data_IF_972562610014
#
_entry.id   IF_972562610014
#
_cell.length_a   1.000
_cell.length_b   1.000
_cell.length_c   1.000
_cell.angle_alpha   90.00
_cell.angle_beta   90.00
_cell.angle_gamma   90.00
#
_symmetry.space_group_name_H-M   'P 1'
#
loop_
_entity.id
_entity.type
_entity.pdbx_description
1 polymer ?
#
# COMPACT_ATOMS: atom_id res chain seq x y z
N UNK A 1 2.74 -19.26 29.66
CA UNK A 1 2.90 -18.64 28.24
C UNK A 1 1.91 -18.17 27.47
N UNK A 2 1.10 -17.64 26.98
CA UNK A 2 -0.02 -17.43 26.54
C UNK A 2 0.27 -18.22 24.99
N UNK A 3 -1.02 -18.96 25.06
CA UNK A 3 -1.30 -19.88 23.72
C UNK A 3 -1.57 -19.49 22.90
N UNK A 4 -1.96 -18.08 22.48
CA UNK A 4 -2.14 -17.15 21.74
C UNK A 4 -1.71 -16.50 20.70
N UNK A 5 -0.06 -16.59 21.13
CA UNK A 5 0.47 -16.09 20.21
C UNK A 5 1.50 -17.08 19.57
N UNK A 6 1.90 -16.94 17.86
CA UNK A 6 2.02 -18.31 17.08
C UNK A 6 3.90 -18.43 17.35
N UNK A 7 4.25 -19.87 17.09
CA UNK A 7 5.59 -19.92 17.50
C UNK A 7 6.05 -19.78 16.36
N UNK A 8 7.86 -19.43 16.21
CA UNK A 8 8.28 -19.31 14.81
C UNK A 8 8.23 -20.39 13.86
N UNK A 9 8.17 -21.84 14.58
CA UNK A 9 7.55 -22.61 14.01
C UNK A 9 6.41 -22.92 13.09
N UNK A 10 5.32 -22.59 13.53
CA UNK A 10 3.97 -22.64 12.81
C UNK A 10 3.98 -21.36 11.90
N UNK A 11 4.81 -20.43 12.06
CA UNK A 11 5.03 -19.10 11.28
C UNK A 11 5.73 -19.83 9.89
N UNK A 12 6.82 -20.49 10.11
CA UNK A 12 7.59 -20.96 9.01
C UNK A 12 6.41 -21.96 8.04
N UNK A 13 5.96 -22.83 8.77
CA UNK A 13 5.24 -24.13 8.05
C UNK A 13 4.39 -23.46 7.44
N UNK A 14 3.42 -22.15 7.70
CA UNK A 14 2.30 -21.66 7.30
C UNK A 14 3.01 -20.37 6.42
N UNK A 15 4.21 -20.35 6.19
CA UNK A 15 4.36 -19.02 5.46
C UNK A 15 4.59 -17.28 5.40
N UNK A 16 4.38 -17.64 7.19
CA UNK A 16 3.95 -16.09 7.44
C UNK A 16 3.08 -15.03 7.27
N UNK A 17 1.93 -15.95 7.16
CA UNK A 17 0.66 -15.42 6.66
C UNK A 17 -0.10 -14.05 7.59
N UNK A 18 -0.18 -13.09 7.11
CA UNK A 18 -0.70 -12.06 7.89
C UNK A 18 -1.75 -12.07 8.77
N UNK A 19 -2.50 -12.85 8.93
CA UNK A 19 -3.57 -13.73 9.54
C UNK A 19 -3.18 -13.68 11.02
N UNK A 20 -1.53 -14.73 11.03
CA UNK A 20 -1.11 -15.00 12.21
C UNK A 20 -0.68 -13.84 13.04
N UNK A 21 -0.32 -12.91 12.42
CA UNK A 21 0.39 -11.61 13.00
C UNK A 21 -0.76 -10.44 13.42
N UNK A 22 -1.54 -10.56 14.33
CA UNK A 22 -2.63 -9.73 14.95
C UNK A 22 -2.35 -8.68 15.42
N UNK A 23 -2.77 -7.03 14.86
CA UNK A 23 -2.30 -6.09 15.65
C UNK A 23 -2.50 -6.29 16.90
N UNK A 24 -3.48 -6.23 17.40
CA UNK A 24 -3.83 -6.45 18.82
C UNK A 24 -3.09 -7.61 19.74
N UNK A 25 -1.95 -8.27 18.97
CA UNK A 25 -1.42 -9.06 20.08
C UNK A 25 0.09 -8.28 19.82
N UNK A 26 0.79 -8.08 18.50
CA UNK A 26 1.72 -8.39 17.93
C UNK A 26 1.98 -6.33 17.85
N UNK A 27 1.72 -5.82 17.55
CA UNK A 27 1.46 -4.32 17.68
C UNK A 27 1.46 -3.55 18.79
N UNK A 28 2.26 -2.32 19.23
CA UNK A 28 2.01 -1.18 19.86
C UNK A 28 0.64 -0.61 19.90
N UNK A 29 -0.49 -0.55 19.13
CA UNK A 29 -1.53 0.25 18.73
C UNK A 29 -2.29 -0.41 17.52
N UNK A 30 -3.59 -0.64 17.74
CA UNK A 30 -4.09 -0.73 16.69
C UNK A 30 -3.83 0.19 14.77
N UNK A 31 -4.13 -0.04 14.19
CA UNK A 31 -3.66 0.63 12.82
C UNK A 31 -5.09 2.03 12.84
N UNK A 32 -6.01 1.47 13.19
CA UNK A 32 -7.15 2.44 13.33
C UNK A 32 -7.12 2.93 15.14
N UNK A 33 -6.87 4.36 15.13
CA UNK A 33 -7.21 4.45 17.01
C UNK A 33 -8.35 4.29 17.29
N UNK A 34 -9.25 4.80 16.31
CA UNK A 34 -10.91 4.36 16.81
C UNK A 34 -11.13 3.12 17.39
N UNK A 35 -10.22 1.84 17.34
CA UNK A 35 -10.06 0.45 17.91
C UNK A 35 -9.57 0.88 19.78
N UNK A 36 -8.74 1.82 19.63
CA UNK A 36 -7.98 1.81 20.92
C UNK A 36 -8.61 2.89 21.76
N UNK A 37 -9.61 3.63 21.23
CA UNK A 37 -10.17 4.76 21.92
C UNK A 37 -11.08 3.80 23.38
N UNK A 38 -11.60 2.66 22.67
CA UNK A 38 -12.22 1.83 24.02
C UNK A 38 -11.78 1.45 25.32
N UNK A 39 -10.70 1.53 25.35
CA UNK A 39 -9.64 1.89 26.55
C UNK A 39 -8.94 2.61 27.59
N UNK A 40 -10.26 3.81 26.80
CA UNK A 40 -9.80 5.34 27.90
C UNK A 40 -9.01 5.76 28.01
N UNK A 41 -7.48 5.39 27.65
CA UNK A 41 -6.45 6.11 28.12
C UNK A 41 -5.81 7.30 26.59
N UNK A 42 -6.06 8.31 26.80
CA UNK A 42 -5.45 9.40 26.45
C UNK A 42 -3.85 9.12 26.20
N UNK A 43 -3.58 8.86 25.18
CA UNK A 43 -1.78 8.39 25.03
C UNK A 43 -1.44 9.32 23.85
N UNK A 44 -2.32 10.20 23.48
CA UNK A 44 -1.85 10.94 22.82
C UNK A 44 -1.45 10.53 21.14
N UNK A 45 -0.99 11.36 20.36
CA UNK A 45 -0.44 10.44 18.76
C UNK A 45 1.39 10.17 18.65
N UNK A 46 1.99 9.50 19.64
CA UNK A 46 3.38 9.18 19.15
C UNK A 46 3.66 8.73 18.07
N UNK A 47 5.07 9.54 17.27
CA UNK A 47 5.45 9.88 16.34
C UNK A 47 6.03 8.24 15.70
N UNK A 48 6.51 7.29 16.58
CA UNK A 48 6.97 5.77 16.29
C UNK A 48 6.78 5.13 17.61
N UNK A 49 6.20 4.35 17.75
CA UNK A 49 6.35 2.93 19.08
C UNK A 49 6.81 2.02 18.01
N UNK A 50 7.61 1.33 19.28
CA UNK A 50 8.16 -0.18 18.51
C UNK A 50 7.67 -1.12 19.73
N UNK A 51 7.79 -2.74 19.31
CA UNK A 51 7.00 -3.69 20.31
C UNK A 51 8.06 -4.88 19.68
N UNK A 52 8.95 -5.34 20.64
CA UNK A 52 9.64 -6.88 20.67
C UNK A 52 8.92 -7.67 21.45
N UNK A 53 8.50 -8.86 20.57
CA UNK A 53 7.34 -9.81 21.01
C UNK A 53 8.48 -11.04 20.81
N UNK A 54 8.83 -11.51 22.08
CA UNK A 54 9.38 -12.87 22.00
C UNK A 54 8.20 -13.98 22.26
N UNK A 55 8.87 -14.96 21.13
CA UNK A 55 7.64 -15.89 21.17
C UNK A 55 8.62 -17.56 20.57
N UNK A 56 8.39 -18.22 21.37
CA UNK A 56 8.69 -19.46 21.27
C UNK A 56 9.54 -19.92 19.62
N UNK A 57 10.88 -20.06 19.60
CA UNK A 57 11.82 -19.92 19.04
C UNK A 57 12.01 -18.64 17.88
N UNK A 58 11.60 -17.44 18.39
CA UNK A 58 12.21 -16.26 17.66
C UNK A 58 11.12 -14.88 18.30
N UNK A 59 11.49 -13.76 17.76
CA UNK A 59 11.69 -12.56 17.92
C UNK A 59 10.01 -12.13 16.50
N UNK A 60 9.49 -11.50 17.23
CA UNK A 60 8.62 -10.41 15.90
C UNK A 60 8.71 -8.89 16.55
N UNK A 61 9.46 -8.01 16.08
CA UNK A 61 10.03 -6.88 15.74
C UNK A 61 8.88 -5.92 15.09
N UNK A 62 8.08 -5.02 15.86
CA UNK A 62 7.11 -4.54 15.17
C UNK A 62 7.03 -3.52 15.33
N UNK A 63 7.11 -2.26 14.21
CA UNK A 63 7.44 -0.87 14.08
C UNK A 63 5.87 0.10 13.66
N UNK A 64 5.78 0.92 14.35
CA UNK A 64 4.47 1.72 14.29
C UNK A 64 4.49 2.73 14.02
N UNK A 65 4.88 3.49 12.91
CA UNK A 65 4.79 4.81 12.50
C UNK A 65 3.42 5.94 12.33
N UNK A 66 3.13 6.97 12.78
CA UNK A 66 1.93 7.81 12.56
C UNK A 66 2.02 8.52 11.25
N UNK A 67 1.08 7.92 10.26
CA UNK A 67 1.00 8.22 8.95
C UNK A 67 0.72 9.80 8.38
N UNK A 68 0.04 10.57 9.12
CA UNK A 68 0.61 11.90 9.10
C UNK A 68 1.62 12.41 9.40
N UNK A 69 2.53 11.76 10.10
CA UNK A 69 4.29 11.87 10.44
C UNK A 69 5.04 11.99 9.34
N UNK A 70 5.01 10.67 9.10
CA UNK A 70 5.68 9.80 7.73
C UNK A 70 4.63 8.47 6.50
N UNK A 71 5.17 8.55 5.68
CA UNK A 71 4.67 7.81 4.36
C UNK A 71 6.05 6.82 4.74
N UNK A 72 5.36 5.41 4.40
CA UNK A 72 6.14 3.87 4.38
C UNK A 72 7.85 4.15 4.08
N UNK A 73 8.01 5.00 2.97
CA UNK A 73 9.46 5.45 2.59
C UNK A 73 10.11 6.04 3.63
N UNK A 74 9.43 7.28 4.32
CA UNK A 74 10.03 8.06 5.44
C UNK A 74 10.22 6.46 6.89
N UNK A 75 9.25 5.91 7.03
CA UNK A 75 9.45 5.19 8.08
C UNK A 75 10.48 3.97 8.03
N UNK A 76 10.63 4.02 6.49
CA UNK A 76 12.04 2.71 6.36
C UNK A 76 13.18 3.16 6.37
N UNK A 77 13.43 4.74 6.19
CA UNK A 77 14.37 5.77 6.54
C UNK A 77 14.84 5.91 7.92
N UNK A 78 13.84 5.65 8.69
CA UNK A 78 13.87 5.96 10.47
C UNK A 78 14.15 4.81 10.48
N UNK A 79 13.64 3.27 10.04
CA UNK A 79 14.37 2.05 10.91
C UNK A 79 15.54 1.79 10.18
N UNK A 80 16.07 2.27 8.90
CA UNK A 80 17.47 2.18 9.02
C UNK A 80 18.20 3.41 9.69
N UNK A 81 18.21 4.08 10.05
CA UNK A 81 18.68 5.34 11.32
C UNK A 81 18.78 4.25 12.63
N UNK A 82 17.82 3.99 12.58
CA UNK A 82 17.27 3.35 13.90
C UNK A 82 18.68 1.68 14.02
N UNK A 83 18.87 1.16 12.94
CA UNK A 83 19.43 0.10 12.63
C UNK A 83 20.73 0.71 13.19
N UNK A 84 21.27 1.23 12.26
CA UNK A 84 22.31 2.71 12.39
C UNK A 84 22.71 2.95 13.74
N UNK A 85 22.16 3.48 14.36
CA UNK A 85 22.06 3.48 15.77
C UNK A 85 22.48 2.04 17.22
N UNK A 86 21.43 1.57 16.30
CA UNK A 86 22.11 0.27 17.41
C UNK A 86 23.31 -0.77 16.63
N UNK A 87 24.08 -0.53 15.82
CA UNK A 87 25.43 -0.52 15.72
C UNK A 87 26.56 0.28 16.36
N UNK A 88 25.71 1.64 16.51
CA UNK A 88 26.97 2.58 17.12
C UNK A 88 27.45 3.46 15.54
N UNK A 89 26.86 3.43 14.30
CA UNK A 89 27.53 3.94 13.40
C UNK A 89 27.12 5.31 13.23
N UNK A 90 27.30 5.92 12.87
CA UNK A 90 27.57 7.67 13.00
C UNK A 90 25.81 7.90 11.34
N UNK A 91 25.40 9.12 11.98
CA UNK A 91 25.03 9.41 10.73
C UNK A 91 25.40 10.29 9.91
N UNK A 92 24.86 10.32 8.32
CA UNK A 92 25.92 11.13 7.33
C UNK A 92 25.36 12.40 7.38
N UNK A 93 26.31 13.63 7.13
CA UNK A 93 25.57 14.73 7.26
C UNK A 93 24.21 14.96 6.20
N UNK A 94 23.83 13.93 5.07
CA UNK A 94 22.66 13.83 4.05
C UNK A 94 21.66 13.67 5.04
N UNK A 95 21.99 12.45 6.08
CA UNK A 95 20.72 12.15 7.09
C UNK A 95 20.37 12.83 7.67
N UNK A 96 21.63 13.77 8.40
CA UNK A 96 21.37 14.63 9.41
C UNK A 96 20.13 15.96 9.22
N UNK A 97 21.03 16.39 7.66
CA UNK A 97 20.49 17.39 7.17
C UNK A 97 18.68 16.93 6.84
N UNK A 98 18.70 15.91 5.81
CA UNK A 98 17.44 15.58 5.25
C UNK A 98 16.00 15.53 6.88
N UNK A 99 16.73 14.52 7.90
CA UNK A 99 15.99 14.24 8.66
C UNK A 99 15.53 15.28 9.59
N UNK A 100 16.43 16.48 9.30
CA UNK A 100 15.63 18.26 10.14
C UNK A 100 15.30 19.03 8.91
N UNK A 101 14.96 18.95 7.70
CA UNK A 101 14.05 19.92 6.88
C UNK A 101 12.82 20.50 7.73
N UNK A 102 12.56 21.27 7.13
CA UNK A 102 11.22 21.78 7.88
C UNK A 102 10.00 21.66 6.79
N UNK A 103 9.24 21.01 7.74
CA UNK A 103 8.14 20.32 6.56
C UNK A 103 6.96 21.37 6.14
N UNK A 104 7.03 22.49 6.28
CA UNK A 104 5.62 23.21 6.18
C UNK A 104 5.71 23.77 4.64
N UNK A 105 7.13 24.21 4.11
CA UNK A 105 7.10 24.61 2.87
C UNK A 105 8.10 23.82 2.11
N UNK A 106 8.35 22.65 2.35
CA UNK A 106 9.01 21.41 1.67
C UNK A 106 8.66 21.07 0.36
N UNK A 107 7.85 21.18 0.33
CA UNK A 107 6.58 21.09 -1.05
C UNK A 107 6.12 22.68 -1.53
N UNK A 108 6.50 23.36 -2.56
CA UNK A 108 6.48 24.80 -3.11
C UNK A 108 5.17 24.66 -3.32
N UNK A 109 4.61 25.84 -2.81
CA UNK A 109 3.12 26.26 -3.09
C UNK A 109 3.47 27.00 -4.49
N UNK A 110 1.89 26.96 -5.36
CA UNK A 110 1.44 27.37 -6.34
C UNK A 110 1.20 28.82 -6.15
N UNK A 111 1.63 29.50 -6.98
CA UNK A 111 1.05 31.39 -6.90
C UNK A 111 0.17 31.25 -7.78
N UNK A 112 -1.75 31.70 -6.91
CA UNK A 112 -2.51 32.41 -7.79
C UNK A 112 -2.98 30.93 -8.61
N UNK A 113 -2.96 29.88 -7.49
CA UNK A 113 -3.49 28.06 -8.02
C UNK A 113 -5.06 28.61 -7.49
N UNK A 114 -5.88 28.14 -8.82
CA UNK A 114 -7.29 27.74 -8.60
C UNK A 114 -7.43 26.53 -8.88
N UNK A 115 -8.62 25.88 -7.90
CA UNK A 115 -8.47 24.28 -8.32
C UNK A 115 -9.17 23.93 -9.55
N UNK A 116 -7.90 22.95 -10.37
CA UNK A 116 -7.90 21.80 -11.11
C UNK A 116 -9.05 20.94 -11.11
N UNK A 117 -8.36 20.10 -11.98
CA UNK A 117 -8.97 18.71 -12.13
C UNK A 117 -8.11 17.96 -11.61
N UNK A 118 -6.76 17.88 -11.60
CA UNK A 118 -5.60 17.26 -10.79
C UNK A 118 -6.51 17.06 -9.32
N UNK A 119 -7.51 17.68 -8.46
CA UNK A 119 -7.83 17.04 -7.07
C UNK A 119 -8.97 16.59 -7.38
N UNK A 120 -9.42 16.62 -8.43
CA UNK A 120 -11.32 15.62 -8.44
C UNK A 120 -11.18 14.40 -8.01
N UNK A 121 -9.79 13.55 -7.85
CA UNK A 121 -9.69 12.24 -7.12
C UNK A 121 -9.55 12.10 -5.33
N UNK A 122 -8.94 13.46 -5.18
CA UNK A 122 -8.79 13.85 -3.82
C UNK A 122 -9.71 13.87 -3.10
N UNK A 123 -10.57 14.80 -3.51
CA UNK A 123 -11.75 15.59 -2.62
C UNK A 123 -12.98 14.92 -2.68
N UNK A 124 -13.62 14.93 -1.70
CA UNK A 124 -14.95 14.55 -1.67
C UNK A 124 -16.06 15.09 -2.72
N UNK A 125 -16.80 14.56 -3.64
CA UNK A 125 -17.67 15.34 -4.29
C UNK A 125 -18.38 15.64 -2.87
N UNK A 126 -19.10 16.59 -3.11
CA UNK A 126 -19.89 16.99 -1.93
C UNK A 126 -21.30 16.42 -2.35
N UNK A 127 -21.50 15.68 -1.49
CA UNK A 127 -22.72 14.79 -1.58
C UNK A 127 -23.79 15.54 -1.60
N UNK A 128 -24.49 15.72 -2.88
CA UNK A 128 -25.62 15.93 -3.35
C UNK A 128 -26.97 15.01 -2.16
N UNK A 129 -26.93 15.88 -1.13
CA UNK A 129 -28.16 15.22 0.16
C UNK A 129 -28.32 13.67 0.36
N UNK A 130 -28.73 13.32 1.19
CA UNK A 130 -28.58 11.69 1.93
C UNK A 130 -29.51 11.39 0.85
N UNK A 131 -29.45 10.65 -0.61
CA UNK A 131 -30.30 9.79 -0.95
C UNK A 131 -31.07 8.77 -0.05
N UNK A 132 -32.24 9.04 -0.58
CA UNK A 132 -33.40 8.31 -0.11
C UNK A 132 -33.69 6.92 0.80
N UNK A 133 -34.23 6.61 1.79
CA UNK A 133 -34.75 5.65 2.19
C UNK A 133 -35.73 4.45 1.54
N UNK A 134 -34.70 3.60 0.80
CA UNK A 134 -35.47 2.46 0.52
C UNK A 134 -35.83 1.31 2.02
N UNK A 135 -36.67 1.12 1.94
CA UNK A 135 -37.00 -0.07 2.79
C UNK A 135 -37.00 -0.99 1.90
N UNK A 136 -36.36 -1.46 1.65
CA UNK A 136 -36.22 -3.40 0.98
C UNK A 136 -35.60 -3.55 1.33
N UNK A 137 -36.33 -4.86 2.58
CA UNK A 137 -35.46 -5.28 3.16
C UNK A 137 -34.91 -6.73 2.53
N UNK A 138 -33.29 -6.78 1.62
CA UNK A 138 -33.05 -7.88 1.83
C UNK A 138 -31.73 -7.83 2.74
N UNK A 139 -32.19 -8.70 3.61
CA UNK A 139 -31.24 -8.59 4.60
C UNK A 139 -30.61 -9.65 4.35
N UNK A 140 -28.94 -9.64 3.25
CA UNK A 140 -27.84 -9.98 2.67
C UNK A 140 -26.93 -9.34 4.12
N UNK A 141 -26.58 -11.10 4.85
CA UNK A 141 -25.65 -11.18 5.66
C UNK A 141 -24.53 -10.22 5.50
N UNK A 142 -23.78 -9.67 6.42
CA UNK A 142 -23.31 -8.64 6.30
C UNK A 142 -21.93 -9.10 5.86
N UNK A 143 -21.33 -8.52 4.52
CA UNK A 143 -20.64 -8.66 3.36
C UNK A 143 -19.36 -8.82 4.14
N UNK A 144 -18.67 -10.22 4.32
CA UNK A 144 -17.46 -10.50 5.28
C UNK A 144 -16.28 -10.30 4.31
N UNK A 145 -15.43 -9.17 5.15
CA UNK A 145 -14.23 -8.94 4.52
C UNK A 145 -13.05 -9.60 4.74
N UNK A 146 -11.89 -10.26 4.50
CA UNK A 146 -11.04 -10.99 4.96
C UNK A 146 -9.62 -10.33 3.70
N UNK A 147 -8.58 -10.43 4.43
CA UNK A 147 -7.11 -10.32 4.45
C UNK A 147 -6.91 -11.56 3.96
N UNK A 148 -5.76 -12.10 2.91
CA UNK A 148 -5.41 -13.19 2.29
C UNK A 148 -3.78 -12.66 1.89
N UNK A 149 -3.00 -13.41 2.12
CA UNK A 149 -1.52 -13.27 1.97
C UNK A 149 -1.46 -14.01 0.38
N UNK A 150 -0.54 -13.60 -0.18
CA UNK A 150 -0.25 -14.07 -1.72
C UNK A 150 1.44 -14.20 -2.03
N UNK A 151 2.23 -15.20 -2.16
CA UNK A 151 3.95 -15.01 -2.06
C UNK A 151 3.84 -15.26 -4.03
N UNK A 152 4.31 -14.45 -4.35
CA UNK A 152 4.94 -14.25 -5.62
C UNK A 152 6.53 -14.56 -5.79
N UNK A 153 6.90 -15.69 -5.87
CA UNK A 153 8.32 -16.17 -6.42
C UNK A 153 9.18 -15.30 -7.80
N UNK A 154 10.71 -15.41 -7.47
CA UNK A 154 11.24 -14.89 -8.16
C UNK A 154 10.55 -15.05 -9.91
N UNK A 155 10.68 -16.37 -10.35
CA UNK A 155 10.42 -16.71 -11.29
C UNK A 155 8.99 -16.33 -11.80
N UNK A 156 8.28 -16.38 -11.08
CA UNK A 156 6.82 -16.05 -11.50
C UNK A 156 6.97 -14.45 -11.45
N UNK A 157 7.47 -13.90 -10.68
CA UNK A 157 7.83 -12.23 -11.09
C UNK A 157 8.33 -11.96 -12.37
N UNK A 158 9.55 -12.87 -12.40
CA UNK A 158 9.98 -12.77 -14.55
C UNK A 158 9.32 -13.12 -15.22
N UNK A 159 8.07 -13.92 -14.70
CA UNK A 159 7.65 -14.28 -16.33
C UNK A 159 6.28 -13.37 -16.14
N UNK A 160 5.94 -12.77 -15.51
CA UNK A 160 4.66 -11.91 -15.17
C UNK A 160 5.51 -10.58 -16.19
N UNK A 161 6.77 -10.12 -15.58
CA UNK A 161 6.94 -9.05 -16.20
C UNK A 161 7.30 -9.56 -17.98
N UNK A 162 7.96 -10.38 -18.18
CA UNK A 162 8.34 -10.88 -19.10
C UNK A 162 7.08 -10.84 -20.24
N UNK A 163 5.91 -11.20 -19.76
CA UNK A 163 4.43 -11.67 -20.22
C UNK A 163 4.34 -9.65 -20.61
N UNK A 164 4.61 -8.94 -19.61
CA UNK A 164 3.99 -7.37 -19.65
C UNK A 164 4.89 -6.80 -20.90
N UNK A 165 6.42 -7.21 -20.94
CA UNK A 165 7.24 -6.45 -22.37
C UNK A 165 6.68 -7.04 -23.36
N UNK A 166 6.33 -8.34 -23.06
CA UNK A 166 5.81 -8.77 -24.87
C UNK A 166 4.84 -8.47 -25.67
N UNK A 167 4.10 -7.34 -24.89
CA UNK A 167 2.30 -7.46 -24.81
C UNK A 167 2.47 -5.52 -24.60
N UNK A 168 3.55 -5.29 -24.88
CA UNK A 168 3.59 -3.97 -24.48
C UNK A 168 2.81 -3.00 -26.17
N UNK A 169 2.11 -1.77 -25.73
CA UNK A 169 1.77 -0.96 -26.61
C UNK A 169 3.08 -0.30 -27.80
N UNK A 170 2.75 -0.52 -29.00
CA UNK A 170 4.11 0.53 -29.75
C UNK A 170 4.38 1.44 -29.27
N UNK A 171 5.71 1.82 -29.29
CA UNK A 171 6.18 3.23 -28.71
C UNK A 171 6.44 3.44 -27.21
N UNK A 172 5.96 2.28 -26.35
CA UNK A 172 6.54 2.03 -24.97
C UNK A 172 7.90 1.58 -24.63
N UNK A 173 8.94 1.91 -24.46
CA UNK A 173 10.35 2.10 -23.67
C UNK A 173 10.42 0.41 -23.08
N UNK A 174 10.01 0.45 -21.62
CA UNK A 174 9.73 -0.59 -20.85
C UNK A 174 9.00 -0.58 -19.55
N UNK A 175 8.96 -0.98 -18.83
CA UNK A 175 7.74 -1.58 -17.78
C UNK A 175 8.55 -2.25 -16.24
N UNK A 176 8.68 -1.81 -15.33
CA UNK A 176 9.14 -2.48 -14.33
C UNK A 176 8.79 -3.71 -13.42
N UNK A 177 8.96 -4.41 -12.67
CA UNK A 177 8.04 -5.87 -12.05
C UNK A 177 7.08 -5.15 -11.50
N UNK A 178 7.54 -4.09 -10.65
CA UNK A 178 5.89 -3.76 -9.95
C UNK A 178 4.79 -3.05 -10.74
N UNK A 179 5.01 -2.29 -11.98
CA UNK A 179 3.66 -2.42 -12.75
C UNK A 179 3.50 -3.14 -13.47
N UNK A 180 4.09 -4.39 -13.87
CA UNK A 180 3.72 -5.78 -13.98
C UNK A 180 2.92 -6.88 -13.22
N UNK A 181 3.01 -6.37 -11.74
CA UNK A 181 2.59 -6.94 -10.62
C UNK A 181 1.66 -6.26 -10.43
N UNK A 182 1.22 -4.84 -10.34
CA UNK A 182 0.56 -4.11 -10.16
C UNK A 182 -0.83 -4.30 -11.16
N UNK A 183 -0.44 -4.33 -12.34
CA UNK A 183 -1.47 -4.72 -13.41
C UNK A 183 -2.46 -5.72 -13.09
N UNK A 184 -1.16 -7.08 -12.93
CA UNK A 184 -1.65 -8.40 -13.15
C UNK A 184 -2.56 -8.67 -12.14
N UNK A 185 -2.51 -8.17 -10.45
CA UNK A 185 -2.96 -8.02 -9.37
C UNK A 185 -4.58 -7.06 -9.35
N UNK A 186 -4.71 -6.23 -10.79
CA UNK A 186 -5.57 -4.93 -10.51
C UNK A 186 -6.33 -6.17 -11.87
N UNK A 187 -6.29 -6.76 -12.91
CA UNK A 187 -6.67 -7.18 -13.50
C UNK A 187 -6.99 -8.39 -12.96
N UNK A 188 -6.75 -9.39 -12.18
CA UNK A 188 -6.91 -10.68 -11.32
C UNK A 188 -8.31 -10.43 -10.31
N UNK A 189 -8.45 -8.96 -9.57
CA UNK A 189 -9.33 -8.92 -8.78
C UNK A 189 -10.92 -8.49 -9.85
N UNK A 190 -10.41 -7.79 -10.59
CA UNK A 190 -11.24 -7.41 -11.40
C UNK A 190 -12.08 -8.48 -12.14
N UNK A 191 -11.50 -9.70 -12.48
CA UNK A 191 -12.07 -10.62 -13.10
C UNK A 191 -12.47 -11.72 -12.51
N UNK A 192 -12.25 -11.34 -11.16
CA UNK A 192 -13.17 -12.18 -9.85
C UNK A 192 -14.51 -11.75 -9.69
N UNK A 193 -14.22 -10.81 -9.92
CA UNK A 193 -15.73 -8.96 -9.98
C UNK A 193 -16.84 -9.48 -11.02
N UNK A 194 -16.03 -10.26 -11.72
CA UNK A 194 -16.83 -10.53 -13.62
C UNK A 194 -18.53 -11.12 -13.09
N UNK A 195 -18.22 -11.57 -11.81
CA UNK A 195 -19.67 -12.69 -11.71
C UNK A 195 -20.46 -11.68 -11.22
N UNK A 196 -20.06 -11.17 -10.49
CA UNK A 196 -21.26 -9.47 -10.04
C UNK A 196 -21.50 -8.59 -10.62
N UNK A 197 -20.86 -7.34 -11.21
CA UNK A 197 -20.56 -6.62 -11.67
C UNK A 197 -21.03 -6.67 -13.63
N UNK A 198 -21.69 -5.94 -14.07
CA UNK A 198 -21.82 -5.58 -15.36
C UNK A 198 -20.47 -5.19 -15.92
N UNK A 199 -20.27 -5.86 -17.45
CA UNK A 199 -19.17 -6.00 -18.08
C UNK A 199 -18.73 -4.37 -18.64
N UNK A 200 -19.41 -3.56 -18.38
CA UNK A 200 -19.69 -1.83 -18.52
C UNK A 200 -18.74 -0.80 -17.30
N UNK A 201 -18.97 -1.77 -16.80
CA UNK A 201 -18.32 -1.00 -14.97
C UNK A 201 -17.50 -0.46 -15.20
N UNK A 202 -17.22 1.13 -14.89
CA UNK A 202 -15.51 1.31 -14.59
C UNK A 202 -15.22 1.17 -13.01
N UNK A 203 -13.66 0.67 -13.61
CA UNK A 203 -13.41 0.02 -12.43
C UNK A 203 -11.67 1.27 -12.55
N UNK A 204 -11.66 1.58 -11.05
CA UNK A 204 -9.81 2.84 -11.19
C UNK A 204 -8.81 2.25 -10.38
N UNK A 205 -7.80 2.05 -10.70
CA UNK A 205 -6.81 1.40 -10.31
C UNK A 205 -5.71 2.39 -9.29
N UNK A 206 -5.85 2.84 -7.58
CA UNK A 206 -5.48 3.92 -7.64
C UNK A 206 -3.59 3.58 -6.81
N UNK A 207 -3.14 3.66 -7.58
CA UNK A 207 -1.22 3.22 -7.23
C UNK A 207 -1.07 4.55 -6.28
N UNK A 208 -0.34 4.19 -5.13
CA UNK A 208 0.32 5.32 -4.23
C UNK A 208 1.81 5.03 -4.43
N UNK A 209 2.44 6.22 -4.98
CA UNK A 209 3.75 6.87 -5.80
C UNK A 209 4.41 7.43 -4.30
N UNK A 210 5.58 7.36 -4.03
CA UNK A 210 6.59 8.07 -3.75
C UNK A 210 6.82 9.01 -4.24
N UNK A 211 6.74 10.05 -4.00
CA UNK A 211 6.53 11.40 -5.13
C UNK A 211 8.16 12.67 -4.60
N UNK A 212 8.76 12.33 -3.62
CA UNK A 212 10.19 12.59 -3.40
C UNK A 212 11.29 13.34 -4.64
N UNK A 213 11.48 11.92 -5.07
CA UNK A 213 12.36 12.43 -6.60
C UNK A 213 11.56 13.26 -7.91
N UNK A 214 10.08 13.87 -8.03
CA UNK A 214 9.58 14.87 -8.38
C UNK A 214 9.20 15.71 -8.09
N UNK A 215 9.65 16.33 -7.17
CA UNK A 215 9.33 17.52 -6.33
C UNK A 215 10.51 18.05 -5.29
N UNK A 216 12.02 17.25 -5.72
CA UNK A 216 13.26 17.86 -5.25
C UNK A 216 13.45 17.27 -3.77
N UNK A 217 12.60 16.31 -3.34
CA UNK A 217 12.68 15.91 -1.72
C UNK A 217 13.83 15.03 -1.86
N UNK A 218 15.22 14.85 -0.94
CA UNK A 218 15.82 13.77 -0.31
C UNK A 218 15.16 12.37 -0.38
N UNK A 219 15.68 11.49 -0.84
CA UNK A 219 15.33 10.04 -0.53
C UNK A 219 15.48 9.68 1.00
N UNK A 220 16.28 10.29 1.63
CA UNK A 220 16.82 10.18 2.89
C UNK A 220 15.65 11.08 4.02
N UNK A 221 14.58 11.44 3.37
CA UNK A 221 13.56 12.43 4.03
C UNK A 221 12.31 11.60 4.79
N UNK A 222 12.17 12.10 5.97
CA UNK A 222 11.62 10.57 7.13
C UNK A 222 10.55 11.23 7.07
N UNK A 223 10.25 12.30 6.47
CA UNK A 223 8.17 12.62 6.33
C UNK A 223 7.53 11.69 5.82
N UNK A 224 6.10 12.39 5.26
CA UNK A 224 5.40 12.30 4.22
C UNK A 224 5.41 12.85 2.68
N UNK A 225 5.86 12.20 1.70
CA UNK A 225 6.28 12.61 0.38
C UNK A 225 5.23 11.69 -0.29
N UNK A 226 4.15 11.62 -0.36
CA UNK A 226 3.52 10.80 -1.14
C UNK A 226 2.22 11.19 -2.15
N UNK A 227 1.96 10.90 -2.98
CA UNK A 227 0.57 10.90 -3.90
C UNK A 227 0.28 9.71 -4.73
N UNK A 228 -1.02 9.58 -5.33
CA UNK A 228 -1.66 8.70 -6.40
C UNK A 228 -1.14 8.94 -7.38
N UNK A 229 -1.33 8.66 -8.83
CA UNK A 229 -1.64 7.93 -9.73
C UNK A 229 -3.09 6.98 -9.96
N UNK A 230 -4.39 7.03 -11.33
CA UNK A 230 -5.48 6.97 -10.91
C UNK A 230 -5.57 6.49 -12.61
N UNK A 231 -6.06 5.32 -13.20
CA UNK A 231 -6.36 4.54 -14.02
C UNK A 231 -7.60 3.60 -14.07
N UNK A 232 -8.30 4.39 -15.18
CA UNK A 232 -9.50 3.74 -15.30
C UNK A 232 -9.72 2.78 -16.62
N UNK A 233 -10.37 2.08 -16.42
CA UNK A 233 -10.83 1.20 -18.06
C UNK A 233 -12.33 0.42 -17.37
N UNK A 234 -12.91 0.02 -18.19
CA UNK A 234 -14.36 -0.79 -18.22
C UNK A 234 -13.90 -1.50 -17.36
N UNK A 235 -14.69 -2.33 -16.83
CA UNK A 235 -14.29 -3.91 -16.31
C UNK A 235 -13.72 -5.03 -17.65
N UNK A 236 -14.65 -5.00 -18.71
CA UNK A 236 -14.73 -5.94 -19.74
C UNK A 236 -13.14 -5.47 -20.38
N UNK A 237 -13.19 -4.19 -20.62
CA UNK A 237 -11.84 -3.92 -21.75
C UNK A 237 -10.61 -4.47 -20.59
N UNK A 238 -10.28 -4.08 -18.97
CA UNK A 238 -9.56 -4.18 -18.47
C UNK A 238 -9.25 -6.20 -18.62
N UNK A 239 -9.90 -6.55 -18.75
CA UNK A 239 -9.86 -8.20 -18.30
C UNK A 239 -9.33 -8.44 -19.90
N UNK A 240 -10.26 -7.77 -20.63
CA UNK A 240 -9.59 -8.33 -22.07
C UNK A 240 -8.36 -7.88 -22.55
N UNK A 241 -7.59 -6.55 -21.84
CA UNK A 241 -6.27 -6.44 -22.08
C UNK A 241 -5.30 -7.11 -21.80
N UNK A 242 -4.41 -6.93 -23.46
CA UNK A 242 -2.88 -7.22 -22.65
C UNK A 242 -2.38 -6.56 -21.16
N UNK A 243 -1.56 -8.08 -20.72
CA UNK A 243 -1.11 -7.35 -19.16
C UNK A 243 -0.14 -5.98 -19.52
N UNK A 244 0.81 -6.35 -20.95
CA UNK A 244 1.50 -5.19 -21.13
C UNK A 244 0.89 -3.98 -21.09
N UNK A 245 -0.27 -4.28 -21.93
CA UNK A 245 -1.21 -2.56 -22.28
C UNK A 245 -1.37 -2.00 -20.87
N UNK A 246 -1.83 -2.52 -19.65
CA UNK A 246 -2.32 -2.18 -18.62
C UNK A 246 -1.26 -1.54 -17.60
N UNK A 247 0.36 -2.47 -17.57
CA UNK A 247 1.09 -2.26 -17.39
C UNK A 247 2.13 -0.80 -17.56
N UNK A 248 2.06 -0.92 -19.14
CA UNK A 248 2.20 0.55 -19.99
C UNK A 248 1.80 1.35 -19.54
N UNK A 249 0.67 1.83 -19.33
CA UNK A 249 -0.21 2.70 -18.29
C UNK A 249 -0.14 2.99 -17.22
N UNK A 250 0.17 2.20 -16.38
CA UNK A 250 0.38 2.53 -14.96
C UNK A 250 2.56 3.28 -14.80
N UNK A 251 2.83 2.58 -15.85
CA UNK A 251 4.63 3.05 -16.29
C UNK A 251 4.40 4.94 -16.58
N UNK A 252 3.48 5.14 -18.00
CA UNK A 252 3.16 6.23 -18.58
C UNK A 252 3.03 7.52 -17.56
N UNK A 253 2.56 7.04 -16.51
CA UNK A 253 1.69 8.11 -15.45
C UNK A 253 3.01 8.79 -14.05
N UNK A 254 4.37 7.84 -14.60
CA UNK A 254 5.53 8.02 -13.99
C UNK A 254 6.62 8.29 -14.85
N UNK A 255 6.39 8.68 -15.69
CA UNK A 255 7.41 8.80 -17.18
C UNK A 255 7.95 10.55 -16.62
N UNK A 256 9.46 10.61 -16.20
CA UNK A 256 9.58 11.61 -15.86
C UNK A 256 9.64 13.27 -16.32
N UNK A 257 9.52 13.06 -17.83
CA UNK A 257 9.48 13.88 -18.98
C UNK A 257 8.15 14.39 -19.30
N UNK A 258 7.22 13.32 -18.72
CA UNK A 258 5.15 13.64 -19.61
C UNK A 258 4.60 13.63 -17.96
N UNK A 259 5.15 13.02 -17.29
CA UNK A 259 4.13 12.91 -15.87
C UNK A 259 3.89 14.11 -15.47
N UNK A 260 2.49 14.64 -14.87
CA UNK A 260 2.04 15.77 -13.94
C UNK A 260 1.84 15.52 -12.79
N UNK A 261 2.35 14.01 -11.91
CA UNK A 261 2.48 14.12 -10.25
C UNK A 261 3.27 15.52 -9.94
N UNK A 262 4.63 15.54 -10.51
CA UNK A 262 5.04 17.10 -10.04
C UNK A 262 4.12 18.17 -9.57
N UNK A 263 3.14 18.71 -10.64
CA UNK A 263 2.26 19.62 -10.14
C UNK A 263 0.98 19.08 -9.85
N UNK A 264 0.83 17.97 -9.63
CA UNK A 264 -0.62 17.91 -9.39
C UNK A 264 -0.25 17.42 -7.45
N UNK A 265 0.84 16.81 -7.05
CA UNK A 265 1.76 16.89 -5.52
C UNK A 265 2.05 18.94 -4.98
N UNK A 266 2.29 19.58 -5.94
CA UNK A 266 2.23 21.07 -5.62
C UNK A 266 0.59 21.48 -5.30
N UNK A 267 -0.29 21.09 -6.19
CA UNK A 267 -1.65 21.46 -6.35
C UNK A 267 -2.10 21.01 -5.47
N UNK A 268 -2.02 20.20 -4.72
CA UNK A 268 -3.06 19.04 -3.34
C UNK A 268 -1.75 20.22 -2.64
N UNK A 269 -0.76 20.29 -2.35
CA UNK A 269 0.23 20.99 -1.10
C UNK A 269 -0.52 22.30 -0.85
N UNK A 270 -0.67 23.05 -2.04
CA UNK A 270 -0.83 24.05 -2.06
C UNK A 270 -2.70 24.37 -1.85
N UNK A 271 -3.55 22.94 -2.00
CA UNK A 271 -5.21 23.41 -1.74
C UNK A 271 -4.86 22.86 -0.09
N UNK A 272 -4.28 21.87 0.49
CA UNK A 272 -4.38 21.56 1.81
C UNK A 272 -4.07 23.00 2.48
N UNK A 273 -2.94 23.60 1.90
CA UNK A 273 -2.31 24.52 2.68
C UNK A 273 -3.43 26.36 2.44
N UNK A 274 -3.93 26.09 1.76
CA UNK A 274 -5.09 27.25 1.59
C UNK A 274 -6.31 27.02 2.45
N UNK A 275 -6.61 25.81 3.16
CA UNK A 275 -7.39 24.85 3.92
C UNK A 275 -7.61 25.15 5.39
N UNK A 276 -8.12 25.87 6.40
CA UNK A 276 -8.23 25.93 7.30
C UNK A 276 -9.01 23.96 7.72
N UNK A 277 -10.20 23.84 7.39
CA UNK A 277 -10.71 22.67 7.29
C UNK A 277 -10.42 21.42 5.48
N UNK A 278 -9.92 20.79 6.21
CA UNK A 278 -9.34 19.44 5.18
C UNK A 278 -9.94 18.32 5.38
N UNK A 279 -11.34 17.79 6.05
CA UNK A 279 -11.87 16.57 6.36
C UNK A 279 -12.26 15.88 4.82
N UNK A 280 -12.50 17.31 3.93
CA UNK A 280 -13.31 16.28 2.73
C UNK A 280 -11.67 16.31 1.81
N UNK A 281 -10.83 16.04 2.63
CA UNK A 281 -9.65 15.60 1.57
C UNK A 281 -9.02 14.49 2.18
N UNK A 282 -9.22 13.33 0.82
CA UNK A 282 -8.73 11.60 0.78
C UNK A 282 -8.39 11.65 -0.20
N UNK A 283 -7.16 10.96 -0.36
CA UNK A 283 -6.63 9.91 -1.62
C UNK A 283 -7.40 8.91 -2.12
N UNK A 284 -8.87 8.66 -1.59
CA UNK A 284 -9.24 7.66 -1.88
C UNK A 284 -10.96 7.95 -1.96
N UNK A 285 -11.25 9.55 -1.85
CA UNK A 285 -12.20 9.95 -1.75
C UNK A 285 -13.44 9.87 -3.15
N UNK A 286 -12.69 9.92 -3.87
CA UNK A 286 -13.58 9.76 -5.22
C UNK A 286 -13.56 7.74 -5.30
N UNK A 287 -13.01 6.60 -4.67
CA UNK A 287 -12.93 5.69 -5.15
C UNK A 287 -14.51 4.82 -4.57
N UNK A 288 -15.41 3.87 -5.33
CA UNK A 288 -16.03 2.93 -5.03
C UNK A 288 -15.23 1.38 -4.72
N UNK A 289 -14.60 1.06 -2.65
CA UNK A 289 -14.27 -0.02 -2.66
C UNK A 289 -15.08 -1.53 -3.33
N UNK A 290 -16.06 -1.25 -3.41
CA UNK A 290 -16.46 -2.49 -3.87
C UNK A 290 -16.39 -2.76 -5.16
N UNK A 291 -15.75 -1.79 -5.89
CA UNK A 291 -15.38 -1.92 -7.44
C UNK A 291 -14.05 -1.60 -8.02
N UNK A 292 -13.14 -0.83 -7.55
CA UNK A 292 -12.45 -0.34 -7.35
C UNK A 292 -10.93 -0.66 -6.78
N UNK A 293 -9.52 -0.58 -7.03
CA UNK A 293 -8.40 -1.62 -5.99
C UNK A 293 -7.58 -0.02 -6.23
N UNK A 294 -6.90 -0.25 -4.81
CA UNK A 294 -5.75 0.65 -4.06
C UNK A 294 -4.91 0.01 -3.45
N UNK A 295 -3.44 0.72 -4.66
CA UNK A 295 -2.70 -0.03 -3.93
C UNK A 295 -1.12 0.47 -3.92
N UNK A 296 -0.86 0.34 -2.38
CA UNK A 296 0.51 0.53 -1.90
C UNK A 296 1.33 -0.11 -1.92
N UNK A 297 2.91 0.17 -2.75
CA UNK A 297 4.08 -1.20 -2.54
C UNK A 297 5.03 -0.40 -2.01
N UNK A 298 5.60 -1.60 -1.14
CA UNK A 298 6.53 -0.99 -0.07
C UNK A 298 7.52 -2.12 -0.45
N UNK A 299 7.59 -2.38 -1.66
CA UNK A 299 8.79 -3.74 -2.33
C UNK A 299 10.33 -3.09 -1.97
N UNK A 300 10.39 -1.39 -2.59
CA UNK A 300 11.61 -0.82 -2.55
C UNK A 300 11.96 -0.08 -0.84
N UNK A 301 11.47 -0.75 0.35
CA UNK A 301 11.70 -0.75 1.82
C UNK A 301 12.68 -1.99 1.66
N UNK A 302 13.78 -1.63 1.72
CA UNK A 302 14.95 -2.28 2.55
C UNK A 302 15.01 -3.03 3.57
N UNK A 303 13.77 -3.47 4.14
CA UNK A 303 13.34 -3.84 5.60
C UNK A 303 14.43 -5.22 5.99
N UNK A 304 14.88 -5.99 4.64
CA UNK A 304 15.28 -6.95 5.17
C UNK A 304 16.84 -7.21 5.29
N UNK A 305 17.74 -5.94 5.24
CA UNK A 305 18.61 -5.83 5.49
C UNK A 305 19.09 -5.11 6.96
N UNK A 306 18.02 -4.40 7.72
CA UNK A 306 18.20 -4.41 8.84
C UNK A 306 18.40 -5.38 10.07
N UNK A 307 18.69 -5.45 10.91
CA UNK A 307 19.18 -6.36 12.06
C UNK A 307 19.02 -5.70 13.19
N UNK A 308 19.24 -4.68 13.37
CA UNK A 308 19.26 -3.90 14.58
C UNK A 308 20.34 -4.32 15.31
N UNK A 309 21.51 -4.87 15.36
CA UNK A 309 22.48 -5.57 16.21
C UNK A 309 22.04 -6.71 17.04
N UNK A 310 20.94 -7.37 16.93
CA UNK A 310 20.08 -8.30 18.30
C UNK A 310 20.95 -9.22 18.21
N UNK A 311 22.01 -9.53 17.34
CA UNK A 311 22.98 -11.14 17.42
C UNK A 311 21.86 -12.15 17.00
N UNK A 312 20.40 -11.98 15.95
CA UNK A 312 19.89 -12.67 15.74
C UNK A 312 19.96 -13.23 14.38
N UNK A 313 20.81 -12.08 13.58
CA UNK A 313 20.66 -11.96 12.30
C UNK A 313 19.75 -11.04 11.48
N UNK A 314 19.59 -11.26 10.10
CA UNK A 314 18.74 -10.40 9.03
C UNK A 314 17.08 -11.50 9.42
N UNK A 315 16.12 -10.73 9.09
CA UNK A 315 14.91 -10.48 8.79
C UNK A 315 14.60 -11.92 8.62
N UNK A 316 13.66 -12.85 8.49
CA UNK A 316 13.19 -14.42 7.73
C UNK A 316 11.87 -13.94 7.25
N UNK A 317 11.29 -13.19 7.80
CA UNK A 317 10.34 -12.45 7.19
C UNK A 317 9.71 -11.03 7.09
N UNK A 318 9.65 -9.98 6.04
CA UNK A 318 8.98 -8.65 6.67
C UNK A 318 7.46 -8.81 6.15
N UNK A 319 6.00 -8.84 7.07
CA UNK A 319 4.99 -8.52 6.46
C UNK A 319 4.44 -7.16 7.60
N UNK A 320 3.21 -7.30 7.51
CA UNK A 320 1.91 -6.49 7.58
C UNK A 320 1.13 -6.52 8.79
N UNK A 321 1.13 -6.07 9.68
CA UNK A 321 -0.15 -7.16 10.80
C UNK A 321 -1.14 -6.99 10.38
N UNK A 322 -2.03 -7.76 10.62
CA UNK A 322 -3.90 -8.31 10.69
C UNK A 322 -4.32 -7.16 11.11
N UNK A 323 -5.27 -6.51 10.90
CA UNK A 323 -6.01 -5.20 11.12
C UNK A 323 -7.38 -5.66 10.37
N UNK A 324 -8.17 -4.66 10.90
CA UNK A 324 -9.38 -4.53 10.41
C UNK A 324 -10.02 -3.81 9.33
N UNK A 325 -10.23 -5.22 8.34
CA UNK A 325 -10.35 -5.14 6.99
C UNK A 325 -10.65 -4.03 6.25
N UNK A 326 -9.79 -3.58 5.12
CA UNK A 326 -10.40 -2.50 4.31
C UNK A 326 -10.57 -2.94 3.15
N UNK A 327 -11.67 -2.88 2.21
CA UNK A 327 -12.04 -3.54 0.72
C UNK A 327 -10.93 -2.62 -0.20
N UNK A 328 -10.67 -3.83 -0.73
CA UNK A 328 -9.77 -3.29 -1.63
C UNK A 328 -8.66 -2.70 -1.64
N UNK A 329 -7.79 -2.74 -0.48
CA UNK A 329 -6.66 -2.76 -0.15
C UNK A 329 -5.74 -3.75 -0.41
N UNK A 330 -4.48 -3.20 -0.93
CA UNK A 330 -3.19 -4.20 -1.53
C UNK A 330 -2.23 -3.65 -1.12
N UNK A 331 -1.18 -4.47 -0.61
CA UNK A 331 -0.15 -3.71 0.00
C UNK A 331 1.14 -5.17 -0.76
N UNK A 332 2.09 -4.37 -1.37
CA UNK A 332 3.55 -4.92 -1.54
C UNK A 332 4.16 -5.10 -0.38
N UNK A 333 4.62 -6.61 0.19
CA UNK A 333 5.61 -6.66 0.97
C UNK A 333 7.00 -5.79 0.55
N UNK A 334 7.97 -5.69 1.48
CA UNK A 334 9.55 -5.40 1.20
C UNK A 334 10.23 -6.42 0.50
N UNK A 335 10.67 -6.22 -1.14
CA UNK A 335 11.09 -7.23 -1.81
C UNK A 335 12.26 -7.84 -0.90
N UNK A 336 11.84 -9.51 -0.70
CA UNK A 336 13.23 -10.34 0.13
C UNK A 336 14.33 -10.32 -1.41
N UNK A 337 15.72 -10.42 -0.66
CA UNK A 337 17.04 -10.39 -1.16
C UNK A 337 17.01 -11.50 -2.49
N UNK A 338 16.20 -12.77 -2.67
CA UNK A 338 16.13 -13.76 -3.88
C UNK A 338 15.05 -13.18 -4.78
N UNK A 339 14.62 -11.55 -4.58
CA UNK A 339 13.34 -10.96 -5.75
C UNK A 339 11.97 -11.58 -5.14
N UNK A 340 11.85 -12.25 -4.18
CA UNK A 340 9.99 -12.70 -3.70
C UNK A 340 9.38 -11.31 -2.99
N UNK A 341 7.89 -11.16 -3.59
CA UNK A 341 6.87 -10.66 -3.33
C UNK A 341 5.94 -11.19 -2.38
N UNK A 342 6.27 -10.77 -1.38
CA UNK A 342 4.08 -10.92 -0.40
C UNK A 342 3.52 -10.14 -0.47
N UNK A 343 1.93 -10.36 -1.15
CA UNK A 343 1.56 -9.36 -1.40
C UNK A 343 0.63 -10.01 -0.61
N UNK A 344 -0.07 -8.45 0.31
CA UNK A 344 -1.38 -8.47 1.06
C UNK A 344 -2.72 -8.35 -0.17
N UNK A 345 -4.38 -8.68 0.38
CA UNK A 345 -4.97 -8.11 -0.53
C UNK A 345 -6.39 -8.43 0.12
N UNK A 346 -7.16 -7.67 0.50
CA UNK A 346 -8.57 -7.40 1.17
C UNK A 346 -9.73 -7.10 0.55
N UNK A 347 -10.52 -8.62 0.40
CA UNK A 347 -11.88 -8.46 -0.31
C UNK A 347 -12.64 -9.09 0.05
N UNK A 348 -13.90 -8.89 -0.08
CA UNK A 348 -15.12 -10.05 -0.01
C UNK A 348 -15.10 -11.20 -0.04
N UNK A 349 -15.38 -11.80 1.12
CA UNK A 349 -15.10 -13.59 0.72
C UNK A 349 -15.52 -14.26 -0.49
N UNK A 350 -16.51 -13.65 -1.44
CA UNK A 350 -16.55 -14.24 -2.60
C UNK A 350 -15.84 -13.56 -3.59
N UNK A 351 -15.58 -12.97 -3.32
CA UNK A 351 -14.28 -12.12 -4.30
C UNK A 351 -12.95 -12.76 -4.22
N UNK A 352 -12.57 -13.17 -2.77
CA UNK A 352 -11.46 -13.83 -2.34
C UNK A 352 -11.73 -15.08 -2.82
N UNK A 353 -12.54 -15.83 -2.75
CA UNK A 353 -12.85 -17.14 -3.15
C UNK A 353 -12.99 -17.40 -4.48
N UNK A 354 -13.12 -16.42 -5.49
CA UNK A 354 -12.90 -16.48 -7.25
C UNK A 354 -11.39 -16.79 -7.06
N UNK A 355 -11.00 -15.41 -6.95
CA UNK A 355 -9.85 -15.22 -6.99
C UNK A 355 -8.45 -16.02 -6.34
N UNK A 356 -8.88 -16.67 -5.48
CA UNK A 356 -8.23 -17.97 -4.66
C UNK A 356 -8.20 -19.59 -5.77
N UNK A 357 -9.08 -19.50 -6.67
CA UNK A 357 -10.12 -20.25 -8.02
C UNK A 357 -9.31 -19.83 -9.31
N UNK A 358 -8.87 -18.97 -9.57
CA UNK A 358 -8.93 -18.64 -10.77
C UNK A 358 -7.29 -19.08 -11.26
N UNK A 359 -7.38 -19.93 -12.58
CA UNK A 359 -6.09 -20.48 -12.95
C UNK A 359 -4.72 -19.65 -13.19
N UNK A 360 -5.72 -18.45 -13.91
CA UNK A 360 -4.44 -17.40 -14.14
C UNK A 360 -3.78 -17.07 -13.05
N UNK A 361 -4.25 -16.51 -12.00
CA UNK A 361 -3.89 -16.23 -10.48
C UNK A 361 -2.95 -17.11 -10.09
N UNK A 362 -3.58 -18.47 -10.12
CA UNK A 362 -3.06 -19.49 -9.21
C UNK A 362 -1.38 -19.91 -9.85
N UNK A 363 -1.97 -19.40 -10.79
CA UNK A 363 -0.44 -19.84 -12.20
C UNK A 363 1.16 -19.07 -11.34
N UNK A 364 0.57 -18.32 -10.95
CA UNK A 364 1.77 -17.11 -10.62
C UNK A 364 1.74 -16.79 -8.95
N UNK A 365 0.83 -17.14 -8.36
CA UNK A 365 0.62 -16.57 -6.88
C UNK A 365 0.43 -17.65 -5.94
N UNK A 366 1.03 -18.47 -5.23
CA UNK A 366 1.32 -18.92 -4.12
C UNK A 366 0.12 -18.71 -2.96
N UNK A 367 -1.21 -18.83 -2.32
CA UNK A 367 -2.10 -18.58 -1.41
C UNK A 367 -1.41 -19.29 0.22
N UNK A 368 -1.06 -18.05 0.73
CA UNK A 368 -0.15 -18.09 1.84
C UNK A 368 -0.95 -18.55 3.27
N UNK A 369 -1.37 -19.59 3.60
CA UNK A 369 -2.18 -19.77 4.80
C UNK A 369 -3.78 -19.69 4.83
#
# INVERSE_FOLDING_TARGET
MDTSAPTMMELREANFPMRMLNESVIAPRSTFPAADAVSGRDHGSPVLLLQANFIVGGLVLTFLGQHQTMDIMGQGQIMHLLSKACHDESFTEDELSSGNLQRQNLIPVLDNYERGPELARHLAATAAGPSHNGIDKDEKEPTQMLWASFTFHPTSLAALKSIAVKTLPSGSSYVSTDDALSAFIWQSIVRARANRLPPNTDTTFARAIDVRSYVDVPATYTGIVQNMTYATYTLQELVALPLGEIASRLRAALEPNTTILPFHTRALATYLHSKADKSHVSPASSLDFSIDVIVSSWAKTNSYELDFNLGLGKPEAVRRPWFTPLQSFVYFMPRKGDGEISVAVCLEKEDMKRLKADKEFITYARHDG
#
